data_IF_930971062090
#
_entry.id   IF_930971062090
#
_cell.length_a   1.000
_cell.length_b   1.000
_cell.length_c   1.000
_cell.angle_alpha   90.00
_cell.angle_beta   90.00
_cell.angle_gamma   90.00
#
_symmetry.space_group_name_H-M   'P 1'
#
loop_
_entity.id
_entity.type
_entity.pdbx_description
1 polymer ?
#
# COMPACT_ATOMS: atom_id res chain seq x y z
N UNK A 1 6.42 -18.64 -2.67
CA UNK A 1 7.20 -19.32 -3.23
C UNK A 1 6.78 -20.81 -2.58
N UNK A 2 5.97 -21.31 -0.96
CA UNK A 2 5.71 -22.49 -0.84
C UNK A 2 5.01 -23.71 -1.77
N UNK A 3 4.10 -22.73 -2.52
CA UNK A 3 3.18 -23.93 -3.17
C UNK A 3 3.79 -24.19 -4.39
N UNK A 4 4.08 -23.14 -5.13
CA UNK A 4 5.40 -23.04 -6.32
C UNK A 4 6.68 -24.72 -5.59
N UNK A 5 6.68 -24.53 -5.43
CA UNK A 5 8.16 -25.41 -4.50
C UNK A 5 7.02 -26.72 -4.40
N UNK A 6 6.01 -27.08 -3.97
CA UNK A 6 5.29 -28.27 -3.76
C UNK A 6 4.60 -28.87 -5.35
N UNK A 7 4.55 -27.54 -5.86
CA UNK A 7 3.74 -28.20 -7.47
C UNK A 7 5.11 -28.35 -8.24
N UNK A 8 6.74 -27.99 -7.76
CA UNK A 8 7.53 -28.61 -8.78
C UNK A 8 8.23 -29.93 -8.40
N UNK A 9 8.12 -29.79 -7.36
CA UNK A 9 8.29 -31.38 -6.77
C UNK A 9 7.50 -32.53 -7.08
N UNK A 10 5.88 -32.19 -6.89
CA UNK A 10 4.93 -32.87 -7.52
C UNK A 10 5.18 -33.19 -9.02
N UNK A 11 5.41 -32.13 -9.92
CA UNK A 11 5.43 -32.39 -11.25
C UNK A 11 7.09 -32.56 -11.85
N UNK A 12 7.91 -33.09 -10.58
CA UNK A 12 9.29 -33.56 -11.01
C UNK A 12 9.92 -32.29 -11.79
N UNK A 13 9.07 -30.92 -12.04
CA UNK A 13 10.02 -29.81 -12.90
C UNK A 13 9.91 -28.57 -12.20
N UNK A 14 11.81 -28.28 -12.26
CA UNK A 14 12.66 -27.52 -11.69
C UNK A 14 12.95 -26.17 -12.42
N UNK A 15 12.44 -26.25 -13.87
CA UNK A 15 13.24 -25.21 -14.89
C UNK A 15 12.65 -24.08 -14.23
N UNK A 16 13.83 -23.04 -14.24
CA UNK A 16 13.96 -21.85 -14.33
C UNK A 16 12.63 -21.13 -14.26
N UNK A 17 12.09 -21.64 -15.69
CA UNK A 17 10.83 -20.49 -16.12
C UNK A 17 9.59 -20.55 -14.70
N UNK A 18 9.40 -21.76 -14.21
CA UNK A 18 8.67 -21.82 -13.49
C UNK A 18 8.51 -20.73 -12.19
N UNK A 19 9.97 -20.50 -11.70
CA UNK A 19 9.74 -19.57 -10.33
C UNK A 19 9.89 -18.41 -11.29
N UNK A 20 9.43 -18.10 -12.86
CA UNK A 20 9.97 -16.54 -13.24
C UNK A 20 9.05 -15.65 -12.67
N UNK A 21 8.32 -15.85 -12.19
CA UNK A 21 6.79 -14.81 -11.53
C UNK A 21 7.82 -14.48 -10.24
N UNK A 22 8.48 -14.91 -9.40
CA UNK A 22 8.75 -15.08 -8.39
C UNK A 22 10.19 -14.45 -8.74
N UNK A 23 10.59 -14.33 -9.45
CA UNK A 23 12.02 -13.54 -9.89
C UNK A 23 11.32 -11.67 -9.77
N UNK A 24 10.43 -11.87 -11.19
CA UNK A 24 10.03 -10.89 -11.19
C UNK A 24 9.44 -9.76 -10.67
N UNK A 25 8.64 -10.28 -9.29
CA UNK A 25 8.24 -10.16 -8.12
C UNK A 25 9.40 -9.42 -7.68
N UNK A 26 9.83 -10.49 -7.12
CA UNK A 26 11.57 -9.64 -6.33
C UNK A 26 12.46 -8.37 -6.61
N UNK A 27 12.63 -8.54 -8.09
CA UNK A 27 13.09 -7.64 -9.01
C UNK A 27 12.58 -6.38 -8.88
N UNK A 28 10.98 -6.38 -8.94
CA UNK A 28 10.33 -5.28 -8.77
C UNK A 28 10.14 -4.56 -7.43
N UNK A 29 10.39 -5.25 -6.18
CA UNK A 29 10.14 -5.07 -5.08
C UNK A 29 11.68 -4.39 -4.38
N UNK A 30 12.63 -4.85 -5.19
CA UNK A 30 14.09 -4.07 -5.04
C UNK A 30 14.11 -2.98 -5.40
N UNK A 31 13.90 -2.40 -6.81
CA UNK A 31 14.09 -1.42 -7.80
C UNK A 31 12.89 -0.33 -7.00
N UNK A 32 11.73 -0.94 -6.28
CA UNK A 32 10.46 0.16 -5.68
C UNK A 32 11.42 0.46 -4.14
N UNK A 33 12.36 -0.56 -3.58
CA UNK A 33 12.97 -0.02 -2.27
C UNK A 33 14.04 0.54 -2.54
N UNK A 34 15.10 0.26 -3.48
CA UNK A 34 15.94 1.52 -3.57
C UNK A 34 16.01 2.99 -4.36
N UNK A 35 14.38 2.86 -4.99
CA UNK A 35 14.14 4.37 -5.19
C UNK A 35 13.15 4.99 -3.76
N UNK A 36 12.90 4.01 -2.96
CA UNK A 36 12.11 4.44 -1.59
C UNK A 36 13.21 5.07 -0.90
N UNK A 37 14.29 4.48 -0.83
CA UNK A 37 15.61 4.50 0.36
C UNK A 37 16.24 5.70 -0.52
N UNK A 38 16.53 5.71 -1.75
CA UNK A 38 17.42 6.54 -2.23
C UNK A 38 16.67 8.20 -1.96
N UNK A 39 15.62 8.03 -2.37
CA UNK A 39 14.62 9.38 -2.05
C UNK A 39 14.18 9.86 -0.69
N UNK A 40 14.31 8.89 -0.02
CA UNK A 40 14.86 9.45 1.61
C UNK A 40 16.01 10.19 2.14
N UNK A 41 17.11 9.28 1.52
CA UNK A 41 18.02 10.25 1.42
C UNK A 41 18.54 11.97 1.09
N UNK A 42 17.54 11.57 -0.23
CA UNK A 42 17.35 13.01 -0.72
C UNK A 42 16.76 14.01 0.03
N UNK A 43 15.42 13.40 0.33
CA UNK A 43 14.74 14.47 1.79
C UNK A 43 15.24 15.16 2.84
N UNK A 44 16.56 14.18 3.42
CA UNK A 44 17.06 14.50 4.59
C UNK A 44 17.84 15.48 4.79
N UNK A 45 17.66 16.71 3.16
CA UNK A 45 18.39 18.24 2.92
C UNK A 45 17.28 18.93 3.80
N UNK A 46 16.20 18.31 3.86
CA UNK A 46 15.16 19.95 4.22
C UNK A 46 14.17 18.66 5.21
N UNK A 47 13.73 19.05 6.52
CA UNK A 47 12.26 18.28 7.20
C UNK A 47 11.18 18.42 6.07
N UNK A 48 10.65 19.28 6.18
CA UNK A 48 8.99 19.65 5.36
C UNK A 48 9.46 18.54 4.03
N UNK A 49 10.74 18.63 3.19
CA UNK A 49 11.01 17.26 2.13
C UNK A 49 10.85 16.21 3.00
N UNK A 50 11.37 15.73 3.82
CA UNK A 50 10.84 14.28 4.58
C UNK A 50 9.86 14.00 4.55
N UNK A 51 9.13 15.09 5.15
CA UNK A 51 8.02 15.06 5.68
C UNK A 51 6.55 14.57 4.64
N UNK A 52 6.88 15.20 3.74
CA UNK A 52 5.74 15.11 2.60
C UNK A 52 6.50 13.84 1.85
N UNK A 53 7.96 13.02 1.63
CA UNK A 53 8.21 12.23 1.12
C UNK A 53 7.75 10.51 2.09
N UNK A 54 7.82 10.92 3.22
CA UNK A 54 7.09 10.24 4.47
C UNK A 54 5.82 9.48 4.01
N UNK A 55 5.11 10.44 3.71
CA UNK A 55 4.05 10.13 3.30
C UNK A 55 3.09 9.72 2.03
N UNK A 56 4.89 9.15 0.93
CA UNK A 56 4.36 8.92 0.23
C UNK A 56 4.94 7.50 0.04
N UNK A 57 5.47 7.10 1.44
CA UNK A 57 5.90 5.94 2.03
C UNK A 57 4.51 5.57 3.04
N UNK A 58 4.08 6.15 3.85
CA UNK A 58 2.26 6.05 4.62
C UNK A 58 1.31 5.15 3.35
N UNK A 59 1.25 6.06 2.46
CA UNK A 59 0.60 5.75 1.66
C UNK A 59 0.69 4.56 1.07
N UNK A 60 1.54 4.27 0.37
CA UNK A 60 1.66 2.65 0.14
C UNK A 60 2.00 2.05 1.37
N UNK A 61 2.75 1.61 2.48
CA UNK A 61 2.04 1.30 3.36
C UNK A 61 0.27 0.92 3.82
N UNK A 62 0.37 1.76 4.08
CA UNK A 62 -1.76 2.12 4.04
C UNK A 62 -2.19 1.02 2.85
N UNK A 63 -2.46 0.95 2.01
CA UNK A 63 -3.14 0.35 0.72
C UNK A 63 -2.41 -1.39 0.66
N UNK A 64 -1.28 -1.13 0.96
CA UNK A 64 -0.66 -3.06 1.16
C UNK A 64 -1.47 -3.67 2.63
N UNK A 65 -1.25 -2.74 3.54
CA UNK A 65 -2.04 -3.13 5.10
C UNK A 65 -3.88 -3.56 4.63
N UNK A 66 -4.22 -2.22 3.85
CA UNK A 66 -5.91 -2.71 3.96
C UNK A 66 -6.24 -4.37 2.90
N UNK A 67 -5.39 -4.20 1.45
CA UNK A 67 -5.27 -5.29 1.01
C UNK A 67 -4.78 -6.59 1.68
N UNK A 68 -3.61 -6.90 2.25
CA UNK A 68 -3.65 -7.92 3.33
C UNK A 68 -4.55 -8.00 4.25
N UNK A 69 -4.95 -7.24 4.72
CA UNK A 69 -5.80 -7.49 5.74
C UNK A 69 -7.26 -7.93 5.28
N UNK A 70 -7.42 -7.49 4.11
CA UNK A 70 -8.99 -8.23 3.51
C UNK A 70 -8.57 -9.45 2.90
N UNK A 71 -7.59 -9.63 2.24
CA UNK A 71 -7.10 -11.02 1.83
C UNK A 71 -7.27 -12.42 2.95
N UNK A 72 -6.68 -11.58 4.09
CA UNK A 72 -6.52 -12.30 5.65
C UNK A 72 -7.75 -12.92 5.81
N UNK A 73 -8.73 -11.61 6.33
CA UNK A 73 -10.18 -11.67 7.04
C UNK A 73 -10.80 -12.91 6.00
N UNK A 74 -11.13 -12.40 4.46
CA UNK A 74 -11.75 -13.49 3.53
C UNK A 74 -11.25 -14.92 3.86
N UNK A 75 -9.60 -15.72 3.98
CA UNK A 75 -9.56 -16.66 4.34
C UNK A 75 -9.90 -16.99 5.24
N UNK A 76 -9.57 -16.21 6.42
CA UNK A 76 -10.25 -16.49 7.84
C UNK A 76 -11.59 -17.12 7.99
N UNK A 77 -12.54 -16.63 7.43
CA UNK A 77 -14.34 -16.68 7.11
C UNK A 77 -14.45 -18.32 6.36
N UNK A 78 -13.37 -18.31 5.42
CA UNK A 78 -13.95 -19.38 4.61
C UNK A 78 -13.02 -20.37 4.29
N UNK A 79 -11.74 -20.57 5.19
CA UNK A 79 -10.46 -21.36 4.68
C UNK A 79 -10.16 -21.88 3.32
N UNK A 80 -10.76 -20.87 2.27
CA UNK A 80 -10.46 -21.38 0.77
C UNK A 80 -9.01 -20.58 0.35
N UNK A 81 -8.05 -21.47 0.53
CA UNK A 81 -6.42 -20.99 -0.48
C UNK A 81 -6.89 -20.32 -1.99
N UNK A 82 -8.26 -20.50 -2.38
CA UNK A 82 -8.51 -19.91 -3.97
C UNK A 82 -8.25 -18.23 -3.44
N UNK A 83 -8.50 -17.77 -2.20
CA UNK A 83 -8.15 -16.32 -2.13
C UNK A 83 -7.20 -15.38 -1.89
N UNK A 84 -5.90 -16.35 -1.55
CA UNK A 84 -4.87 -16.18 -2.05
C UNK A 84 -3.85 -15.66 -3.25
N UNK A 85 -3.15 -14.60 -3.38
CA UNK A 85 -2.60 -13.83 -4.33
C UNK A 85 -2.11 -14.68 -5.69
N UNK A 86 -1.61 -16.10 -5.70
CA UNK A 86 -1.18 -16.87 -5.98
C UNK A 86 -1.70 -16.47 -8.20
N UNK A 87 -2.76 -16.05 -7.70
CA UNK A 87 -3.87 -15.45 -8.85
C UNK A 87 -3.48 -14.42 -9.50
N UNK A 88 -2.93 -13.40 -8.78
CA UNK A 88 -3.38 -12.09 -8.73
C UNK A 88 -1.54 -11.77 -9.99
N UNK A 89 -1.76 -10.13 -10.50
CA UNK A 89 -0.82 -9.95 -10.90
C UNK A 89 -0.10 -9.38 -9.60
N UNK A 90 1.36 -9.42 -9.54
CA UNK A 90 2.26 -9.01 -8.69
C UNK A 90 2.09 -7.47 -8.18
N UNK A 91 1.32 -7.22 -7.08
CA UNK A 91 1.53 -6.06 -6.74
C UNK A 91 2.34 -5.20 -6.26
N UNK A 92 3.57 -5.67 -5.89
CA UNK A 92 4.70 -5.18 -5.33
C UNK A 92 4.71 -5.17 -3.91
N UNK A 93 5.45 -4.53 -3.43
CA UNK A 93 6.10 -4.32 -2.62
C UNK A 93 5.39 -3.04 -2.09
N UNK A 94 4.25 -3.22 -0.72
CA UNK A 94 3.18 -1.99 -0.66
C UNK A 94 2.21 -1.80 -1.73
N UNK A 95 2.03 -2.66 -2.49
CA UNK A 95 1.09 -2.82 -3.78
C UNK A 95 1.78 -1.40 -4.57
N UNK A 96 3.12 -1.72 -4.65
CA UNK A 96 3.60 -0.50 -5.49
C UNK A 96 3.59 -0.60 -6.92
N UNK A 97 2.72 -1.95 -7.59
CA UNK A 97 1.94 -1.85 -9.03
C UNK A 97 0.71 -1.31 -8.89
N UNK A 98 -0.08 -1.29 -8.02
CA UNK A 98 -1.46 -0.50 -8.13
C UNK A 98 -1.19 0.94 -8.48
N UNK A 99 -2.22 0.68 -9.87
CA UNK A 99 -2.15 2.26 -11.01
C UNK A 99 -1.85 3.40 -10.23
N UNK A 100 -3.06 3.44 -9.02
CA UNK A 100 -2.84 5.09 -8.70
C UNK A 100 -1.89 5.43 -7.64
N UNK A 101 -1.04 3.88 -6.76
CA UNK A 101 0.13 4.25 -6.23
C UNK A 101 1.13 4.42 -6.71
N UNK A 102 1.13 3.66 -8.20
CA UNK A 102 2.29 3.68 -8.68
C UNK A 102 2.59 5.03 -9.81
N UNK A 103 1.40 5.82 -9.61
CA UNK A 103 1.78 6.96 -10.53
C UNK A 103 2.14 8.21 -9.39
N UNK A 104 1.50 8.03 -8.38
CA UNK A 104 2.36 9.01 -7.25
C UNK A 104 3.85 8.86 -6.35
N UNK A 105 3.87 8.05 -6.57
CA UNK A 105 4.99 7.15 -6.48
C UNK A 105 5.93 7.65 -7.82
N UNK A 106 6.19 7.64 -8.76
CA UNK A 106 6.43 7.62 -10.26
C UNK A 106 6.89 9.07 -10.46
N UNK A 107 5.97 10.29 -10.15
CA UNK A 107 5.87 11.45 -9.79
C UNK A 107 6.44 12.18 -8.73
N UNK A 108 6.69 11.37 -7.83
CA UNK A 108 7.25 11.79 -6.41
C UNK A 108 8.78 11.56 -6.63
N UNK A 109 9.07 10.36 -7.20
CA UNK A 109 10.73 9.83 -7.62
C UNK A 109 11.08 10.96 -9.02
N UNK A 110 10.31 11.46 -9.81
CA UNK A 110 10.68 12.63 -10.51
C UNK A 110 10.96 14.03 -10.15
N UNK A 111 10.14 14.41 -8.42
CA UNK A 111 9.95 15.53 -8.28
C UNK A 111 11.78 15.61 -7.49
N UNK A 112 11.90 14.49 -6.73
CA UNK A 112 13.04 14.31 -6.00
C UNK A 112 14.46 14.48 -6.91
N UNK A 113 14.78 13.55 -8.19
CA UNK A 113 15.48 13.63 -9.03
C UNK A 113 15.72 15.09 -9.74
N UNK A 114 14.93 16.09 -9.38
CA UNK A 114 15.04 17.21 -9.77
C UNK A 114 15.49 17.82 -8.51
N UNK A 115 15.23 17.66 -7.21
CA UNK A 115 15.85 18.57 -6.19
C UNK A 115 17.54 18.03 -5.95
N UNK A 116 17.57 16.65 -6.33
CA UNK A 116 18.78 16.06 -6.09
C UNK A 116 19.74 17.10 -7.69
N UNK A 117 18.99 16.73 -8.63
CA UNK A 117 20.10 18.01 -9.21
C UNK A 117 20.08 18.93 -9.10
N UNK A 118 19.50 19.61 -8.11
CA UNK A 118 19.79 21.12 -7.95
C UNK A 118 18.91 22.14 -9.21
N UNK A 119 17.89 21.42 -9.53
CA UNK A 119 17.06 22.36 -10.74
C UNK A 119 15.81 22.42 -10.12
N UNK A 120 15.09 21.69 -8.90
CA UNK A 120 14.32 22.82 -8.10
C UNK A 120 14.02 22.51 -6.49
N UNK A 121 14.12 23.77 -6.12
CA UNK A 121 13.91 23.83 -4.55
C UNK A 121 13.49 22.69 -3.53
N UNK A 122 13.96 22.42 -2.37
CA UNK A 122 13.03 21.83 -1.74
C UNK A 122 11.38 22.07 -1.13
N UNK A 123 11.26 23.30 -1.35
CA UNK A 123 10.17 24.03 -0.70
C UNK A 123 9.19 23.66 -1.84
N UNK A 124 9.74 24.11 -3.09
CA UNK A 124 8.67 23.65 -4.23
C UNK A 124 8.39 22.26 -4.41
N UNK A 125 9.43 21.33 -4.28
CA UNK A 125 9.36 20.51 -4.39
C UNK A 125 8.64 19.46 -3.21
N UNK A 126 8.66 19.75 -2.02
CA UNK A 126 7.61 19.83 -0.80
C UNK A 126 5.77 20.20 -0.79
N UNK A 127 6.10 21.54 -2.10
CA UNK A 127 4.66 21.60 -2.68
C UNK A 127 3.94 20.63 -3.05
N UNK A 128 4.87 20.23 -4.33
CA UNK A 128 4.47 19.45 -5.63
C UNK A 128 4.00 18.02 -5.07
N UNK A 129 5.43 17.49 -4.20
CA UNK A 129 4.22 16.58 -3.41
C UNK A 129 3.38 15.98 -2.50
N UNK A 130 3.17 17.25 -1.71
CA UNK A 130 1.78 17.43 -0.73
C UNK A 130 0.71 17.15 -2.08
N UNK A 131 0.79 17.79 -3.25
CA UNK A 131 -0.19 17.98 -4.46
C UNK A 131 -0.56 17.25 -4.73
N UNK A 132 0.61 15.88 -4.91
CA UNK A 132 0.27 14.68 -5.47
C UNK A 132 -0.48 13.57 -4.30
N UNK A 133 -0.35 13.52 -3.17
CA UNK A 133 -1.32 12.98 -2.43
C UNK A 133 -2.55 13.81 -2.03
N UNK A 134 -2.48 15.11 -2.17
CA UNK A 134 -3.72 15.59 -1.95
C UNK A 134 -4.77 15.13 -3.06
N UNK A 135 -4.51 14.79 -3.84
CA UNK A 135 -5.14 14.68 -5.18
C UNK A 135 -5.39 12.78 -5.60
N UNK A 136 -4.48 12.07 -4.38
CA UNK A 136 -4.69 11.15 -4.71
C UNK A 136 -5.98 10.19 -4.16
N UNK A 137 -6.78 9.93 -5.55
CA UNK A 137 -8.16 9.45 -5.39
C UNK A 137 -8.40 8.00 -4.49
N UNK A 138 -7.62 7.24 -4.19
CA UNK A 138 -7.13 6.01 -3.61
C UNK A 138 -7.52 5.97 -2.13
N UNK A 139 -7.10 7.08 -1.52
CA UNK A 139 -7.25 6.77 -0.24
C UNK A 139 -7.65 7.84 0.55
N UNK A 140 -8.42 7.84 1.93
CA UNK A 140 -9.45 8.30 2.52
C UNK A 140 -9.03 9.79 2.83
N UNK A 141 -9.39 10.79 2.34
CA UNK A 141 -8.91 12.60 3.41
C UNK A 141 -9.27 12.08 4.73
N UNK A 142 -9.85 11.15 5.42
CA UNK A 142 -10.30 11.21 7.00
C UNK A 142 -8.78 10.54 7.67
N UNK A 143 -7.39 10.43 7.06
CA UNK A 143 -6.61 9.77 7.00
C UNK A 143 -5.86 10.53 7.45
N UNK A 144 -5.92 12.09 6.41
CA UNK A 144 -5.08 12.82 6.80
C UNK A 144 -3.85 13.41 6.62
N UNK A 145 -3.32 12.02 5.49
CA UNK A 145 -2.30 11.93 4.76
C UNK A 145 -1.50 13.52 4.24
N UNK A 146 -2.36 13.99 3.44
CA UNK A 146 -2.37 15.24 3.08
C UNK A 146 -2.34 16.47 3.62
N UNK A 147 -2.38 16.36 4.95
CA UNK A 147 -2.08 17.41 6.06
C UNK A 147 -0.86 17.48 6.55
N UNK A 148 0.15 18.77 6.11
CA UNK A 148 1.66 18.72 6.84
C UNK A 148 1.80 19.20 8.13
N UNK A 149 0.73 19.39 8.64
CA UNK A 149 1.08 20.05 10.12
C UNK A 149 0.39 18.31 11.09
N UNK A 150 0.08 17.46 10.73
CA UNK A 150 -0.53 16.56 11.15
C UNK A 150 0.78 15.69 11.05
N UNK A 151 1.59 15.90 12.04
CA UNK A 151 2.55 15.37 12.03
C UNK A 151 2.96 13.33 12.45
N UNK A 152 1.41 13.00 13.22
CA UNK A 152 1.14 11.64 13.58
C UNK A 152 0.31 11.32 12.81
N UNK A 153 -0.17 10.31 11.82
CA UNK A 153 -0.91 9.70 11.28
C UNK A 153 -1.40 8.65 11.56
N UNK A 154 -2.56 8.48 12.97
CA UNK A 154 -3.22 7.38 12.93
C UNK A 154 -4.52 7.25 12.20
N UNK A 155 -4.49 6.57 11.55
CA UNK A 155 -5.81 5.75 10.58
C UNK A 155 -6.71 4.78 11.20
N UNK A 156 -6.16 4.23 12.47
CA UNK A 156 -6.99 3.26 13.34
C UNK A 156 -8.22 4.18 14.03
N UNK A 157 -8.19 5.20 14.40
CA UNK A 157 -9.08 6.61 15.00
C UNK A 157 -10.91 5.54 14.42
N UNK A 158 -11.66 5.66 15.48
CA UNK A 158 -12.64 5.36 15.61
C UNK A 158 -13.58 6.36 14.27
N UNK A 159 -13.03 7.63 14.59
CA UNK A 159 -13.66 8.74 13.75
C UNK A 159 -12.95 8.26 12.17
N UNK A 160 -12.08 8.58 11.81
CA UNK A 160 -10.66 7.99 10.72
C UNK A 160 -11.59 6.75 10.45
N UNK A 161 -11.74 5.41 11.04
CA UNK A 161 -12.39 4.47 10.22
C UNK A 161 -14.29 4.82 9.71
N UNK A 162 -14.84 5.32 10.76
CA UNK A 162 -16.22 5.88 10.07
C UNK A 162 -15.98 6.88 8.86
N UNK A 163 -15.08 7.56 8.73
CA UNK A 163 -15.39 8.47 7.87
C UNK A 163 -14.56 8.20 6.61
N UNK A 164 -13.51 7.16 7.31
CA UNK A 164 -12.84 6.27 5.72
C UNK A 164 -13.99 5.10 5.00
N UNK A 165 -15.11 4.47 5.76
CA UNK A 165 -15.57 3.62 5.77
C UNK A 165 -17.11 4.27 4.61
N UNK A 166 -17.36 5.82 5.31
CA UNK A 166 -18.35 6.28 4.56
C UNK A 166 -17.78 6.77 2.85
N UNK A 167 -16.67 7.28 3.44
CA UNK A 167 -16.02 7.81 2.07
C UNK A 167 -15.79 6.48 0.58
N UNK A 168 -15.74 5.23 1.34
CA UNK A 168 -15.62 3.57 0.54
C UNK A 168 -16.88 3.88 -0.20
N UNK A 169 -18.31 4.35 0.49
CA UNK A 169 -19.69 3.68 0.36
C UNK A 169 -19.92 4.79 -0.80
N UNK A 170 -19.36 5.67 -0.91
CA UNK A 170 -19.82 6.90 -1.70
C UNK A 170 -19.10 7.33 -2.99
N UNK A 171 -17.59 7.45 -2.23
CA UNK A 171 -17.01 8.26 -3.57
C UNK A 171 -15.43 7.20 -3.76
N UNK A 172 -15.33 6.58 -3.30
CA UNK A 172 -13.90 5.76 -3.54
C UNK A 172 -13.80 5.34 -4.57
N UNK A 173 -12.78 4.33 -5.41
CA UNK A 173 -12.45 3.74 -6.39
C UNK A 173 -12.93 2.14 -6.25
N UNK A 174 -13.93 1.54 -7.10
CA UNK A 174 -14.42 0.21 -6.76
C UNK A 174 -13.65 -0.70 -6.17
N UNK A 175 -12.36 -0.75 -6.51
CA UNK A 175 -11.09 -1.18 -5.79
C UNK A 175 -10.48 -1.55 -4.56
N UNK A 176 -10.41 0.10 -4.19
CA UNK A 176 -10.58 1.14 -2.71
C UNK A 176 -12.10 0.47 -1.44
N UNK A 177 -13.55 0.23 -2.56
CA UNK A 177 -14.72 -0.08 -1.81
C UNK A 177 -14.14 -1.04 -1.69
N UNK A 178 -13.88 -2.34 -2.45
CA UNK A 178 -13.70 -3.98 -2.51
C UNK A 178 -12.47 -3.86 -1.05
N UNK A 179 -11.20 -3.11 -0.67
CA UNK A 179 -10.66 -3.95 -0.12
C UNK A 179 -11.08 -3.44 1.23
N UNK A 180 -11.71 -2.08 1.35
CA UNK A 180 -11.62 -1.75 3.10
C UNK A 180 -12.89 -2.09 3.77
N UNK A 181 -14.00 -2.28 2.42
CA UNK A 181 -15.42 -3.37 2.99
C UNK A 181 -14.69 -4.58 3.29
N UNK A 182 -13.84 -5.30 2.70
CA UNK A 182 -13.48 -6.45 2.94
C UNK A 182 -12.66 -6.23 4.32
N UNK A 183 -12.05 -5.69 4.63
CA UNK A 183 -11.39 -5.19 5.91
C UNK A 183 -12.24 -4.83 7.36
N UNK A 184 -12.84 -3.97 7.08
CA UNK A 184 -13.91 -4.16 8.22
C UNK A 184 -14.89 -4.70 8.58
N UNK A 185 -15.68 -5.43 7.61
CA UNK A 185 -17.03 -6.67 7.35
C UNK A 185 -15.93 -7.63 8.61
N UNK A 186 -14.91 -7.69 8.42
CA UNK A 186 -14.45 -9.45 9.07
C UNK A 186 -13.98 -9.28 10.46
N UNK A 187 -13.82 -7.70 10.65
CA UNK A 187 -13.73 -7.25 12.04
C UNK A 187 -14.56 -7.41 12.94
N UNK A 188 -15.61 -6.97 12.49
CA UNK A 188 -17.48 -7.54 13.72
C UNK A 188 -17.27 -8.81 13.37
N UNK A 189 -16.96 -9.67 13.20
CA UNK A 189 -17.52 -11.10 12.81
C UNK A 189 -16.45 -11.73 14.48
N UNK A 190 -15.12 -11.15 14.41
CA UNK A 190 -14.27 -11.70 15.37
C UNK A 190 -14.62 -11.28 16.44
N UNK A 191 -15.05 -10.04 16.68
CA UNK A 191 -15.70 -9.75 17.93
C UNK A 191 -17.07 -10.21 18.35
N UNK A 192 -18.06 -10.61 17.32
CA UNK A 192 -19.10 -11.90 18.42
C UNK A 192 -18.35 -13.57 18.37
N UNK A 193 -17.66 -13.62 17.61
CA UNK A 193 -17.41 -15.07 17.94
C UNK A 193 -16.26 -14.93 19.48
N UNK A 194 -15.17 -14.07 19.53
CA UNK A 194 -14.42 -13.76 20.85
C UNK A 194 -16.08 -13.71 22.39
N UNK A 195 -16.54 -12.94 22.17
CA UNK A 195 -17.68 -12.49 22.74
C UNK A 195 -18.55 -14.13 23.01
N UNK A 196 -18.79 -14.58 22.21
CA UNK A 196 -19.39 -15.65 22.54
C UNK A 196 -18.42 -17.03 22.57
N UNK A 197 -17.46 -17.04 22.84
CA UNK A 197 -16.75 -18.04 23.34
C UNK A 197 -15.92 -17.64 24.70
N UNK A 198 -16.37 -16.63 25.06
CA UNK A 198 -15.72 -15.66 26.40
C UNK A 198 -17.25 -15.62 27.85
N UNK A 199 -19.13 -16.46 27.06
CA UNK A 199 -19.47 -16.84 27.63
C UNK A 199 -20.13 -18.26 27.84
#
# INVERSE_FOLDING_TARGET
>A
LIPMILGAVKDNDFRAERFQYLEELQQNNIKHNDLLVWGAYVSFRDYELWNAWFRIWALGVGIGDLRLASIYRRYEKTHDDAILPEKEPPMGLFCSNHPGFKKVFDEGVRVMEQVEAGTLDTKAATKQIMSLIQNASFTSPAVGLADPTKRYINAGTFSSIIKSTVWALTSAPPEMKGMLLGAVRGARHNKETELAMAG
#
